data_IF_328965926188
#
_entry.id   IF_328965926188
#
_cell.length_a   1.000
_cell.length_b   1.000
_cell.length_c   1.000
_cell.angle_alpha   90.00
_cell.angle_beta   90.00
_cell.angle_gamma   90.00
#
_symmetry.space_group_name_H-M   'P 1'
#
loop_
_entity.id
_entity.type
_entity.pdbx_description
1 polymer ?
#
# COMPACT_ATOMS: atom_id res chain seq x y z
N UNK A 1 25.69 20.61 -70.78
CA UNK A 1 25.40 20.07 -69.35
C UNK A 1 25.02 19.06 -68.85
N UNK A 2 25.65 18.40 -68.28
CA UNK A 2 25.26 17.17 -67.57
C UNK A 2 24.90 17.18 -66.05
N UNK A 3 23.49 17.05 -65.27
CA UNK A 3 23.03 17.09 -64.10
C UNK A 3 24.01 15.88 -63.51
N UNK A 4 24.45 15.99 -62.25
CA UNK A 4 25.28 15.22 -61.27
C UNK A 4 24.01 14.10 -60.29
N UNK A 5 24.14 12.87 -60.75
CA UNK A 5 23.78 11.77 -60.15
C UNK A 5 23.87 11.96 -58.56
N UNK A 6 22.50 11.72 -57.86
CA UNK A 6 22.22 11.86 -56.73
C UNK A 6 22.93 10.57 -55.38
N UNK A 7 23.98 11.38 -55.30
CA UNK A 7 24.72 10.12 -54.25
C UNK A 7 24.37 9.50 -52.70
N UNK A 8 23.02 9.59 -52.59
CA UNK A 8 22.54 8.89 -51.41
C UNK A 8 21.54 7.69 -51.02
N UNK A 9 21.38 7.04 -52.54
CA UNK A 9 20.82 5.98 -52.11
C UNK A 9 21.67 4.53 -51.98
N UNK A 10 23.07 5.16 -52.51
CA UNK A 10 24.11 3.81 -52.51
C UNK A 10 24.46 4.08 -50.83
N UNK A 11 24.85 5.07 -50.12
CA UNK A 11 24.86 5.02 -48.98
C UNK A 11 24.27 4.91 -47.98
N UNK A 12 23.03 4.89 -47.87
CA UNK A 12 21.64 4.69 -47.48
C UNK A 12 21.31 2.94 -47.75
N UNK A 13 21.85 2.55 -48.48
CA UNK A 13 21.81 0.72 -48.76
C UNK A 13 22.86 -0.15 -48.13
N UNK A 14 24.11 0.60 -48.35
CA UNK A 14 25.46 0.46 -46.96
C UNK A 14 24.96 0.34 -46.52
N UNK A 15 24.70 1.33 -45.52
CA UNK A 15 24.29 1.30 -43.73
C UNK A 15 23.08 -0.02 -43.52
N UNK A 16 21.92 0.13 -44.61
CA UNK A 16 21.23 -0.64 -43.71
C UNK A 16 21.79 -2.12 -43.90
N UNK A 17 22.20 -2.82 -45.10
CA UNK A 17 23.17 -4.19 -45.48
C UNK A 17 24.07 -3.98 -43.89
N UNK A 18 24.49 -3.12 -43.39
CA UNK A 18 25.45 -3.11 -42.42
C UNK A 18 24.93 -3.61 -41.26
N UNK A 19 23.89 -3.08 -40.92
CA UNK A 19 22.92 -2.53 -39.74
C UNK A 19 21.93 -4.09 -39.38
N UNK A 20 21.54 -5.05 -40.93
CA UNK A 20 21.03 -5.82 -41.08
C UNK A 20 22.50 -6.98 -40.68
N UNK A 21 23.47 -6.77 -40.93
CA UNK A 21 24.32 -7.94 -40.81
C UNK A 21 24.94 -7.89 -39.23
N UNK A 22 25.16 -6.94 -38.33
CA UNK A 22 25.59 -6.74 -37.12
C UNK A 22 24.32 -7.27 -36.53
N UNK A 23 22.85 -7.44 -36.51
CA UNK A 23 21.82 -7.81 -36.17
C UNK A 23 21.38 -9.40 -36.37
N UNK A 24 22.78 -9.85 -37.11
CA UNK A 24 22.19 -10.93 -37.55
C UNK A 24 23.58 -12.00 -37.05
N UNK A 25 24.69 -10.96 -36.83
CA UNK A 25 25.79 -11.50 -36.21
C UNK A 25 25.27 -11.71 -34.68
N UNK A 26 24.43 -10.53 -33.93
CA UNK A 26 24.08 -10.56 -32.87
C UNK A 26 23.17 -11.91 -32.35
N UNK A 27 22.42 -12.35 -33.36
CA UNK A 27 20.96 -13.08 -33.02
C UNK A 27 22.47 -14.72 -33.46
N UNK A 28 23.11 -14.64 -34.08
CA UNK A 28 24.16 -16.05 -34.23
C UNK A 28 24.50 -16.36 -32.97
N UNK A 29 25.04 -15.13 -32.42
CA UNK A 29 25.94 -15.24 -30.98
C UNK A 29 24.92 -15.58 -29.98
N UNK A 30 23.64 -15.49 -30.05
CA UNK A 30 22.12 -16.09 -28.73
C UNK A 30 22.04 -17.26 -29.37
N UNK A 31 22.04 -17.44 -30.62
CA UNK A 31 21.81 -18.65 -30.99
C UNK A 31 23.16 -20.07 -30.54
N UNK A 32 23.98 -19.30 -30.39
CA UNK A 32 24.94 -20.33 -29.93
C UNK A 32 25.35 -20.70 -27.87
N UNK A 33 25.48 -21.89 -27.90
CA UNK A 33 25.30 -22.35 -26.19
C UNK A 33 26.59 -21.45 -25.70
N UNK A 34 27.67 -20.81 -25.86
CA UNK A 34 27.94 -19.80 -25.11
C UNK A 34 27.56 -18.45 -24.98
N UNK A 35 26.43 -18.38 -26.27
CA UNK A 35 25.98 -16.89 -26.30
C UNK A 35 24.62 -17.33 -24.91
N UNK A 36 24.08 -18.53 -24.67
CA UNK A 36 22.88 -18.89 -24.33
C UNK A 36 23.31 -18.48 -22.72
N UNK A 37 24.38 -19.23 -22.28
CA UNK A 37 25.49 -19.27 -20.98
C UNK A 37 25.41 -18.03 -20.25
N UNK A 38 26.16 -16.91 -21.68
CA UNK A 38 26.19 -15.66 -21.00
C UNK A 38 24.99 -14.69 -20.92
N UNK A 39 23.58 -15.09 -21.41
CA UNK A 39 22.98 -14.68 -21.33
C UNK A 39 22.15 -14.87 -19.98
N UNK A 40 22.26 -16.37 -19.60
CA UNK A 40 21.50 -16.85 -18.43
C UNK A 40 22.60 -15.96 -17.14
N UNK A 41 23.88 -15.66 -17.37
CA UNK A 41 24.74 -15.56 -16.79
C UNK A 41 24.34 -13.77 -16.21
N UNK A 42 23.88 -13.25 -17.42
CA UNK A 42 24.10 -11.61 -17.33
C UNK A 42 22.24 -11.16 -16.74
N UNK A 43 21.18 -12.37 -17.16
CA UNK A 43 19.84 -12.34 -16.55
C UNK A 43 19.89 -12.67 -15.30
N UNK A 44 20.83 -13.44 -14.40
CA UNK A 44 20.71 -13.90 -13.02
C UNK A 44 21.31 -12.65 -12.35
N UNK A 45 22.45 -12.47 -13.00
CA UNK A 45 22.82 -10.61 -12.16
C UNK A 45 21.73 -9.49 -12.36
N UNK A 46 21.14 -9.50 -13.43
CA UNK A 46 19.77 -8.68 -13.49
C UNK A 46 18.90 -9.05 -12.57
N UNK A 47 18.65 -9.82 -12.53
CA UNK A 47 16.99 -10.71 -11.36
C UNK A 47 18.20 -10.74 -10.23
N UNK A 48 19.14 -10.99 -9.75
CA UNK A 48 19.43 -10.84 -8.53
C UNK A 48 19.33 -9.32 -7.94
N UNK A 49 20.05 -8.33 -8.80
CA UNK A 49 19.79 -7.13 -7.99
C UNK A 49 18.73 -6.60 -8.20
N UNK A 50 17.72 -7.24 -9.04
CA UNK A 50 16.07 -6.95 -8.81
C UNK A 50 15.54 -7.84 -7.65
N UNK A 51 15.84 -8.35 -7.18
CA UNK A 51 15.91 -9.47 -6.12
C UNK A 51 16.19 -8.77 -4.92
N UNK A 52 15.61 -8.03 -4.26
CA UNK A 52 16.00 -7.51 -2.56
C UNK A 52 16.57 -8.58 -1.88
N UNK A 53 17.59 -9.02 -1.56
CA UNK A 53 18.12 -10.37 -1.51
C UNK A 53 17.56 -10.23 0.14
N UNK A 54 17.15 -10.90 0.59
CA UNK A 54 16.91 -11.87 2.10
C UNK A 54 15.67 -10.77 2.99
N UNK A 55 14.92 -9.71 2.28
CA UNK A 55 13.85 -9.25 2.81
C UNK A 55 12.67 -10.30 2.62
N UNK A 56 12.60 -11.00 1.61
CA UNK A 56 11.58 -12.55 1.90
C UNK A 56 11.51 -13.40 2.78
N UNK A 57 13.09 -14.01 2.71
CA UNK A 57 13.43 -15.08 3.71
C UNK A 57 13.50 -14.87 5.14
N UNK A 58 14.02 -13.28 5.48
CA UNK A 58 13.76 -12.81 7.04
C UNK A 58 12.04 -12.50 7.30
N UNK A 59 11.58 -12.05 6.57
CA UNK A 59 10.06 -11.96 7.09
C UNK A 59 8.98 -13.60 7.19
N UNK A 60 9.40 -14.87 6.16
CA UNK A 60 9.04 -15.70 6.01
C UNK A 60 9.14 -16.85 7.55
N UNK A 61 9.98 -16.91 7.82
CA UNK A 61 10.51 -17.40 9.51
C UNK A 61 10.50 -16.59 10.31
N UNK A 62 10.68 -15.26 10.70
CA UNK A 62 10.70 -14.65 12.08
C UNK A 62 9.39 -13.96 12.21
N UNK A 63 8.52 -13.98 11.54
CA UNK A 63 7.29 -13.23 11.39
C UNK A 63 6.32 -14.02 11.97
N UNK A 64 6.33 -15.67 12.72
CA UNK A 64 5.39 -16.04 13.09
C UNK A 64 5.30 -16.15 14.56
N UNK A 65 6.83 -15.34 15.09
CA UNK A 65 6.79 -15.36 16.43
C UNK A 65 6.86 -13.78 17.23
N UNK A 66 6.71 -13.52 16.93
CA UNK A 66 6.42 -11.60 17.34
C UNK A 66 5.52 -11.20 17.53
N UNK A 67 4.43 -11.69 17.03
CA UNK A 67 3.26 -11.21 17.81
C UNK A 67 2.47 -11.68 19.12
N UNK A 68 2.29 -11.16 20.47
CA UNK A 68 1.70 -11.05 21.43
C UNK A 68 0.02 -12.23 20.82
N UNK A 69 0.01 -12.86 22.44
CA UNK A 69 -1.43 -14.46 21.83
C UNK A 69 -1.97 -13.08 21.75
N UNK A 70 -2.42 -12.14 22.07
CA UNK A 70 -3.89 -11.05 22.00
C UNK A 70 -4.11 -10.80 20.65
N UNK A 71 -2.51 -10.00 19.89
CA UNK A 71 -2.52 -10.14 18.17
C UNK A 71 -2.75 -10.55 17.46
N UNK A 72 -2.20 -12.25 17.97
CA UNK A 72 -2.11 -13.37 16.66
C UNK A 72 -3.77 -13.73 17.16
N UNK A 73 -4.67 -13.28 17.99
CA UNK A 73 -6.10 -13.85 17.74
C UNK A 73 -6.59 -12.91 17.44
N UNK A 74 -6.42 -11.54 17.74
CA UNK A 74 -7.08 -10.13 16.38
C UNK A 74 -6.86 -10.59 14.84
N UNK A 75 -5.61 -10.98 14.65
CA UNK A 75 -4.93 -11.41 13.24
C UNK A 75 -6.06 -12.40 12.51
N UNK A 76 -6.11 -13.82 13.60
CA UNK A 76 -6.93 -14.72 13.19
C UNK A 76 -8.10 -14.11 12.73
N UNK A 77 -8.69 -13.55 13.76
CA UNK A 77 -10.41 -13.00 13.75
C UNK A 77 -10.45 -11.94 12.49
N UNK A 78 -9.54 -11.63 12.37
CA UNK A 78 -9.22 -10.08 11.21
C UNK A 78 -9.50 -11.14 9.86
N UNK A 79 -8.82 -11.56 10.02
CA UNK A 79 -8.34 -12.73 8.70
C UNK A 79 -9.76 -13.40 8.02
N UNK A 80 -10.05 -14.40 9.50
CA UNK A 80 -11.88 -14.73 8.95
C UNK A 80 -12.59 -13.90 8.65
N UNK A 81 -12.88 -12.87 9.66
CA UNK A 81 -13.97 -11.80 8.84
C UNK A 81 -13.75 -11.25 7.75
N UNK A 82 -13.11 -10.62 7.15
CA UNK A 82 -12.79 -9.97 6.05
C UNK A 82 -12.65 -10.86 5.10
N UNK A 83 -12.08 -12.34 5.24
CA UNK A 83 -11.32 -13.36 4.31
C UNK A 83 -10.21 -13.05 3.48
N UNK A 84 -9.40 -12.38 4.24
CA UNK A 84 -7.72 -12.40 3.78
C UNK A 84 -6.67 -13.56 4.44
N UNK A 85 -6.02 -13.82 3.57
CA UNK A 85 -4.78 -14.45 3.62
C UNK A 85 -4.40 -14.15 5.32
N UNK A 86 -4.22 -14.93 6.11
CA UNK A 86 -3.75 -14.84 7.87
C UNK A 86 -2.05 -13.88 7.69
N UNK A 87 -1.38 -14.56 6.92
CA UNK A 87 0.10 -14.04 6.90
C UNK A 87 0.53 -12.66 6.53
N UNK A 88 -0.70 -11.70 5.69
CA UNK A 88 -0.35 -10.58 5.16
C UNK A 88 -0.98 -9.97 6.78
N UNK A 89 -2.33 -10.21 7.44
CA UNK A 89 -3.23 -9.58 8.40
C UNK A 89 -1.82 -9.61 9.68
N UNK A 90 -1.21 -10.30 9.89
CA UNK A 90 -0.17 -10.80 10.89
C UNK A 90 0.37 -8.97 10.72
N UNK A 91 1.31 -9.05 9.74
CA UNK A 91 1.67 -7.76 9.27
C UNK A 91 1.07 -6.52 9.41
N UNK A 92 0.00 -6.41 8.88
CA UNK A 92 -0.78 -5.11 8.57
C UNK A 92 -0.96 -4.85 10.79
N UNK A 93 -1.16 -6.05 11.58
CA UNK A 93 -1.23 -5.87 13.26
C UNK A 93 -0.10 -5.54 13.77
N UNK A 94 1.17 -6.18 13.88
CA UNK A 94 2.18 -5.52 13.47
C UNK A 94 2.42 -4.40 13.31
N UNK A 95 2.71 -3.66 12.21
CA UNK A 95 2.22 -2.09 11.65
C UNK A 95 1.54 -1.70 12.37
N UNK A 96 0.40 -1.57 12.80
CA UNK A 96 -0.86 -0.75 13.68
C UNK A 96 -0.33 -0.55 15.09
N UNK A 97 0.22 -2.10 15.65
CA UNK A 97 0.99 -1.75 17.12
C UNK A 97 2.21 -0.68 17.40
N UNK A 98 3.03 -1.27 16.22
CA UNK A 98 4.19 -0.17 16.00
C UNK A 98 4.15 1.30 15.53
N UNK A 99 3.45 1.75 15.48
CA UNK A 99 2.91 3.05 14.08
C UNK A 99 1.83 3.57 15.46
N UNK A 100 0.74 3.03 16.37
CA UNK A 100 0.27 3.41 17.53
C UNK A 100 0.87 3.37 18.84
N UNK A 101 2.21 2.79 18.87
CA UNK A 101 3.16 3.14 19.81
C UNK A 101 4.05 4.31 19.37
N UNK A 102 4.55 4.38 18.21
CA UNK A 102 5.55 5.36 17.77
C UNK A 102 4.67 7.17 17.70
N UNK A 103 3.09 6.62 17.61
CA UNK A 103 2.61 8.24 17.92
C UNK A 103 1.63 8.08 19.03
N UNK A 104 1.16 7.26 19.37
CA UNK A 104 0.49 7.84 20.93
C UNK A 104 -0.70 7.40 20.67
N UNK A 105 -1.21 6.53 19.50
CA UNK A 105 -2.27 6.39 19.09
C UNK A 105 -3.21 4.62 19.36
N UNK A 106 -4.39 4.30 20.02
CA UNK A 106 -4.50 3.06 20.37
C UNK A 106 -4.28 2.25 19.09
N UNK A 107 -3.77 1.34 18.91
CA UNK A 107 -3.44 0.21 18.09
C UNK A 107 -4.91 -0.46 17.72
N UNK A 108 -5.68 -0.51 17.94
CA UNK A 108 -6.90 -1.16 18.14
C UNK A 108 -7.61 0.05 17.08
N UNK A 109 -7.73 1.30 18.06
CA UNK A 109 -8.07 1.77 17.03
C UNK A 109 -7.59 2.51 15.36
N UNK A 110 -6.52 1.88 15.21
CA UNK A 110 -6.00 1.96 13.74
C UNK A 110 -6.21 1.27 13.10
N UNK A 111 -6.49 -0.38 13.70
CA UNK A 111 -6.99 -1.34 12.87
C UNK A 111 -8.41 -1.16 12.62
N UNK A 112 -9.56 -0.30 13.38
CA UNK A 112 -10.61 -0.33 13.26
C UNK A 112 -10.87 0.91 12.36
N UNK A 113 -10.08 1.85 12.18
CA UNK A 113 -10.03 2.83 10.92
C UNK A 113 -9.92 2.15 9.47
N UNK A 114 -8.41 1.05 9.57
CA UNK A 114 -8.54 0.04 8.66
C UNK A 114 -9.22 -0.65 8.01
N UNK A 115 -10.13 -1.03 9.03
CA UNK A 115 -11.75 -1.86 8.86
C UNK A 115 -12.48 -1.17 8.03
N UNK A 116 -12.67 -0.01 8.74
CA UNK A 116 -13.71 1.15 7.86
C UNK A 116 -14.03 1.89 6.48
N UNK A 117 -11.88 1.98 6.50
CA UNK A 117 -11.56 2.41 4.70
C UNK A 117 -11.50 1.64 4.14
N UNK A 118 -10.60 0.63 4.29
CA UNK A 118 -10.00 -0.68 2.81
C UNK A 118 -11.02 -2.03 3.13
N UNK A 119 -11.93 -2.04 4.48
CA UNK A 119 -11.62 -3.98 4.87
C UNK A 119 -10.13 -4.58 4.35
N UNK A 120 -9.09 -3.72 5.33
CA UNK A 120 -8.10 -4.84 5.00
C UNK A 120 -7.27 -5.15 3.65
N UNK A 121 -7.96 -4.22 2.93
CA UNK A 121 -7.26 -4.20 1.22
C UNK A 121 -6.06 -3.16 1.17
N UNK A 122 -5.16 -3.76 0.60
CA UNK A 122 -3.77 -2.52 0.84
C UNK A 122 -3.97 -2.28 -0.56
N UNK A 123 -4.28 -2.30 -1.14
CA UNK A 123 -3.89 -1.79 -2.83
C UNK A 123 -5.72 -0.86 -3.23
N UNK A 124 -6.81 -0.68 -2.25
CA UNK A 124 -7.55 -0.10 -1.95
C UNK A 124 -7.55 1.59 -2.81
N UNK A 125 -8.05 2.04 -3.78
CA UNK A 125 -8.00 3.26 -4.15
C UNK A 125 -9.45 3.67 -4.50
N UNK A 126 -9.86 5.33 -4.15
CA UNK A 126 -11.39 5.64 -3.92
C UNK A 126 -11.28 6.47 -5.68
N UNK A 127 -12.09 6.91 -6.04
CA UNK A 127 -12.66 7.85 -6.89
C UNK A 127 -12.09 9.11 -7.11
N UNK A 128 -11.67 9.69 -5.63
CA UNK A 128 -11.19 10.91 -5.45
C UNK A 128 -9.74 10.40 -5.34
N UNK A 129 -8.86 9.81 -5.01
CA UNK A 129 -7.10 9.30 -4.71
C UNK A 129 -6.98 9.09 -3.85
N UNK A 130 -8.12 8.41 -2.20
CA UNK A 130 -7.77 7.94 -1.52
C UNK A 130 -6.78 6.85 -1.73
N UNK A 131 -5.89 6.35 -1.22
CA UNK A 131 -5.32 5.00 -1.37
C UNK A 131 -4.80 4.52 0.15
N UNK A 132 -4.97 3.03 0.04
CA UNK A 132 -4.22 1.95 0.50
C UNK A 132 -4.82 1.71 2.15
N UNK A 133 -4.47 0.98 3.09
CA UNK A 133 -5.33 0.03 4.21
C UNK A 133 -6.22 1.91 5.07
N UNK A 134 -5.32 2.80 4.69
CA UNK A 134 -6.00 3.90 5.71
C UNK A 134 -6.42 4.47 5.08
N UNK A 135 -7.10 4.72 3.69
CA UNK A 135 -7.17 5.18 2.58
C UNK A 135 -7.09 6.90 2.77
N UNK A 136 -5.36 7.08 3.03
CA UNK A 136 -5.15 8.41 2.87
C UNK A 136 -4.99 8.94 1.54
N UNK A 137 -4.90 10.27 1.29
CA UNK A 137 -4.69 11.03 0.10
C UNK A 137 -3.21 11.35 -0.26
N UNK A 138 -2.16 10.85 -1.09
CA UNK A 138 -1.15 10.85 -0.84
C UNK A 138 -0.81 12.76 -1.09
N UNK A 139 -1.61 13.28 -2.29
CA UNK A 139 -1.57 14.54 -2.68
C UNK A 139 -1.49 15.65 -1.94
N UNK A 140 -1.96 14.86 -1.03
CA UNK A 140 -2.81 15.80 0.58
C UNK A 140 -1.36 15.96 1.34
N UNK A 141 -1.30 14.86 2.04
CA UNK A 141 -0.06 14.71 2.68
C UNK A 141 0.93 14.22 1.95
N UNK A 142 1.34 14.61 0.99
CA UNK A 142 2.75 14.37 0.48
C UNK A 142 4.01 14.62 1.01
N UNK A 143 4.60 15.31 1.86
CA UNK A 143 5.40 15.34 2.79
C UNK A 143 5.80 14.43 3.55
N UNK A 144 4.78 13.57 4.24
CA UNK A 144 4.68 12.32 5.12
C UNK A 144 5.01 11.20 4.07
N UNK A 145 4.95 11.11 2.85
CA UNK A 145 4.97 10.07 1.94
C UNK A 145 6.66 10.17 0.88
N UNK A 146 6.57 11.74 0.82
CA UNK A 146 8.16 11.93 0.39
C UNK A 146 9.00 11.63 1.16
N UNK A 147 8.71 11.67 2.91
CA UNK A 147 9.93 11.07 3.51
C UNK A 147 10.22 9.99 3.92
N UNK A 148 9.26 9.15 3.47
CA UNK A 148 9.45 7.44 3.63
C UNK A 148 9.76 6.94 2.02
N UNK A 149 10.00 7.65 0.58
CA UNK A 149 10.58 7.16 -0.34
C UNK A 149 9.50 7.61 -1.28
N UNK A 150 8.68 8.62 -1.10
CA UNK A 150 7.38 8.69 -2.50
C UNK A 150 6.43 8.65 -2.58
N UNK A 151 5.30 9.06 -3.01
CA UNK A 151 4.33 9.22 -3.15
C UNK A 151 3.33 7.84 -3.46
N UNK A 152 4.35 6.84 -3.77
CA UNK A 152 4.11 5.61 -4.56
C UNK A 152 4.21 4.44 -3.30
N UNK A 153 4.34 4.93 -2.24
CA UNK A 153 4.83 4.66 -1.00
C UNK A 153 3.26 4.29 0.10
N UNK A 154 1.86 5.17 -0.77
CA UNK A 154 0.89 5.08 -0.02
C UNK A 154 0.06 3.52 -0.39
N UNK A 155 0.47 2.81 -1.01
CA UNK A 155 0.44 1.30 -1.14
C UNK A 155 1.08 0.41 -0.79
N UNK A 156 1.84 0.70 -0.23
CA UNK A 156 2.91 0.17 0.62
C UNK A 156 2.21 -0.12 2.52
N UNK A 157 1.55 -1.36 2.68
CA UNK A 157 1.43 -1.44 4.04
C UNK A 157 1.79 -0.73 4.94
N UNK A 158 3.05 -0.51 5.33
CA UNK A 158 3.47 -0.24 6.46
C UNK A 158 3.56 0.73 6.62
N UNK A 159 4.15 1.81 5.57
CA UNK A 159 4.24 3.12 4.97
C UNK A 159 2.70 3.96 5.32
N UNK A 160 1.90 3.23 4.39
CA UNK A 160 0.11 3.54 4.58
C UNK A 160 -0.67 3.94 6.27
N UNK A 161 0.28 2.77 6.71
CA UNK A 161 -0.77 2.75 8.08
C UNK A 161 0.28 3.44 8.67
N UNK A 162 1.80 4.07 9.05
CA UNK A 162 2.21 5.02 9.06
C UNK A 162 1.87 6.55 8.82
N UNK A 163 1.78 7.16 7.72
CA UNK A 163 0.97 8.00 8.07
C UNK A 163 -0.34 8.56 8.04
N UNK A 164 -1.51 6.94 7.70
CA UNK A 164 -2.52 7.33 8.83
C UNK A 164 -2.53 7.40 9.87
N UNK A 165 -1.52 7.00 10.72
CA UNK A 165 -1.49 6.91 12.13
C UNK A 165 -1.26 8.15 12.31
N UNK A 166 0.08 8.49 11.77
CA UNK A 166 0.47 10.29 12.12
C UNK A 166 -0.82 11.27 11.95
N UNK A 167 -1.61 11.28 11.20
CA UNK A 167 -2.53 12.19 10.32
C UNK A 167 -3.84 12.39 11.53
N UNK A 168 -4.18 10.87 12.06
CA UNK A 168 -5.01 10.78 12.91
C UNK A 168 -4.13 11.11 14.39
N UNK A 169 -3.38 10.97 14.73
CA UNK A 169 -2.48 11.55 15.59
C UNK A 169 -2.84 13.00 15.76
N UNK A 170 -2.35 13.84 14.98
CA UNK A 170 -2.51 15.40 14.83
C UNK A 170 -3.48 15.90 14.64
N UNK A 171 -4.99 15.18 14.44
CA UNK A 171 -6.64 15.50 14.47
C UNK A 171 -6.95 15.45 15.96
N UNK A 172 -5.66 14.28 16.77
CA UNK A 172 -6.66 13.97 18.24
C UNK A 172 -5.64 15.12 18.30
N UNK A 173 -4.13 15.82 18.75
CA UNK A 173 -4.09 16.75 18.93
C UNK A 173 -4.63 18.51 18.69
N UNK A 174 -5.09 18.21 17.77
CA UNK A 174 -5.65 19.78 17.23
C UNK A 174 -7.27 20.01 18.05
N UNK A 175 -7.45 18.72 17.69
CA UNK A 175 -9.41 18.62 18.04
C UNK A 175 -9.89 17.83 19.51
N UNK A 176 -8.64 17.31 20.02
CA UNK A 176 -9.07 17.22 21.88
C UNK A 176 -10.19 15.79 21.94
N UNK A 177 -10.69 15.45 20.90
CA UNK A 177 -11.72 15.19 21.07
C UNK A 177 -11.74 13.90 19.86
N UNK A 178 -11.70 12.68 20.38
CA UNK A 178 -11.65 11.70 19.40
C UNK A 178 -12.90 11.94 18.07
N UNK A 179 -14.08 11.91 18.34
CA UNK A 179 -14.99 12.46 17.59
C UNK A 179 -14.56 13.41 16.52
N UNK A 180 -14.38 14.22 17.08
CA UNK A 180 -13.50 15.02 16.34
C UNK A 180 -12.73 15.43 15.59
N UNK A 181 -11.54 14.64 15.83
CA UNK A 181 -10.50 13.85 14.89
C UNK A 181 -10.82 12.54 13.84
N UNK A 182 -11.88 12.35 14.59
CA UNK A 182 -12.30 10.58 13.76
C UNK A 182 -13.34 12.11 12.44
N UNK A 183 -14.19 12.54 12.36
CA UNK A 183 -15.15 13.61 11.60
C UNK A 183 -13.74 14.12 10.47
N UNK A 184 -12.83 14.68 11.15
CA UNK A 184 -11.90 15.60 10.43
C UNK A 184 -10.99 14.59 9.37
N UNK A 185 -10.50 13.32 10.11
CA UNK A 185 -10.25 12.59 9.56
C UNK A 185 -11.20 11.85 8.13
N UNK A 186 -12.09 12.14 8.53
CA UNK A 186 -12.90 11.68 6.86
C UNK A 186 -13.37 13.00 6.20
N UNK A 187 -13.13 14.01 6.61
CA UNK A 187 -13.13 15.32 5.36
C UNK A 187 -14.48 16.09 5.63
N UNK A 188 -15.30 15.61 7.01
CA UNK A 188 -16.59 16.29 7.26
C UNK A 188 -16.31 17.68 8.00
N UNK A 189 -15.06 17.39 8.51
CA UNK A 189 -14.81 18.88 9.67
C UNK A 189 -15.58 18.54 10.74
N UNK A 190 -14.53 18.72 12.25
CA UNK A 190 -15.11 18.49 13.69
C UNK A 190 -16.71 18.73 14.10
N UNK A 191 -16.84 19.97 13.39
CA UNK A 191 -18.31 19.98 13.88
C UNK A 191 -19.20 19.73 12.90
N UNK A 192 -18.89 18.28 12.17
CA UNK A 192 -19.99 17.98 10.73
C UNK A 192 -20.77 16.96 11.59
N UNK A 193 -21.57 16.16 10.83
CA UNK A 193 -22.23 15.16 11.13
C UNK A 193 -22.29 14.01 10.25
N UNK A 194 -21.92 12.65 10.60
CA UNK A 194 -21.20 11.29 10.50
C UNK A 194 -21.58 10.17 10.81
N UNK A 195 -21.96 8.96 10.72
CA UNK A 195 -22.17 7.90 11.24
C UNK A 195 -20.35 7.38 11.31
N UNK A 196 -19.30 7.83 10.64
CA UNK A 196 -18.08 7.39 10.66
C UNK A 196 -17.48 6.82 12.37
N UNK A 197 -17.83 8.02 13.25
CA UNK A 197 -16.96 7.71 14.03
C UNK A 197 -17.56 6.81 14.72
N UNK A 198 -18.92 6.16 14.70
CA UNK A 198 -19.58 5.29 15.30
C UNK A 198 -19.00 4.24 14.60
N UNK A 199 -18.97 3.81 13.51
CA UNK A 199 -18.42 2.88 13.01
C UNK A 199 -17.06 2.23 13.17
N UNK A 200 -16.54 3.37 13.03
CA UNK A 200 -14.81 3.08 13.94
C UNK A 200 -14.93 2.55 15.51
N UNK A 201 -15.65 3.15 16.42
CA UNK A 201 -15.86 2.55 17.66
C UNK A 201 -16.40 1.08 18.06
N UNK A 202 -17.45 1.07 16.69
CA UNK A 202 -18.08 -0.40 17.17
C UNK A 202 -16.74 -1.57 16.66
N UNK A 203 -16.20 -1.09 15.70
CA UNK A 203 -15.03 -1.63 15.22
C UNK A 203 -14.35 -1.90 15.82
N UNK A 204 -13.38 -0.73 16.62
CA UNK A 204 -12.67 -0.83 18.01
C UNK A 204 -12.95 -1.55 19.29
N UNK A 205 -13.95 -2.01 19.90
CA UNK A 205 -14.95 -1.89 20.64
C UNK A 205 -14.70 -3.97 20.68
N UNK A 206 -14.92 -4.12 18.95
CA UNK A 206 -15.23 -5.41 18.52
C UNK A 206 -13.86 -6.50 18.40
N UNK A 207 -12.65 -5.07 18.13
CA UNK A 207 -10.80 -5.85 18.45
C UNK A 207 -10.72 -5.74 19.53
N UNK A 208 -11.14 -4.95 20.43
CA UNK A 208 -10.75 -5.22 21.71
C UNK A 208 -11.00 -6.14 22.25
N UNK A 209 -12.43 -6.35 22.17
CA UNK A 209 -13.09 -7.82 22.96
C UNK A 209 -12.47 -9.28 22.75
N UNK A 210 -11.70 -9.63 20.87
CA UNK A 210 -11.86 -10.58 20.77
C UNK A 210 -10.02 -10.65 21.06
N UNK A 211 -8.96 -9.07 21.20
CA UNK A 211 -7.63 -9.73 21.67
C UNK A 211 -7.86 -10.28 22.98
N UNK A 212 -8.96 -9.87 23.81
CA UNK A 212 -9.06 -10.25 25.43
C UNK A 212 -9.89 -11.56 25.58
N UNK A 213 -10.24 -12.09 24.09
CA UNK A 213 -10.53 -13.82 24.22
C UNK A 213 -12.19 -13.86 23.97
N UNK A 214 -13.03 -12.73 24.45
CA UNK A 214 -14.21 -12.74 24.86
C UNK A 214 -14.98 -13.11 23.38
N UNK A 215 -15.38 -14.49 23.63
CA UNK A 215 -16.19 -14.55 22.10
C UNK A 215 -17.49 -13.73 22.23
N UNK A 216 -17.45 -12.92 21.30
CA UNK A 216 -18.31 -12.39 20.49
C UNK A 216 -19.23 -13.05 20.19
N UNK A 217 -20.51 -13.24 20.06
CA UNK A 217 -22.15 -13.82 19.33
C UNK A 217 -21.46 -13.25 17.69
N UNK A 218 -20.98 -14.13 16.88
CA UNK A 218 -21.10 -13.63 15.66
C UNK A 218 -22.38 -12.93 15.41
N UNK A 219 -22.85 -11.47 15.60
CA UNK A 219 -23.48 -10.55 15.08
C UNK A 219 -23.12 -10.40 13.79
N UNK A 220 -24.65 -11.05 12.53
CA UNK A 220 -24.63 -10.66 10.86
C UNK A 220 -22.95 -10.75 10.33
N UNK A 221 -22.80 -11.25 9.31
CA UNK A 221 -22.10 -10.58 8.13
C UNK A 221 -22.41 -9.01 7.92
N UNK A 222 -21.49 -8.51 7.83
CA UNK A 222 -21.98 -6.94 7.37
C UNK A 222 -22.40 -7.16 6.08
N UNK A 223 -23.96 -7.07 5.51
CA UNK A 223 -23.93 -6.85 4.46
C UNK A 223 -23.20 -6.16 3.95
N UNK A 224 -23.13 -6.58 2.45
CA UNK A 224 -22.04 -6.23 1.70
C UNK A 224 -22.75 -4.53 1.30
N UNK A 225 -22.39 -3.44 1.83
CA UNK A 225 -22.97 -2.14 1.62
C UNK A 225 -22.09 -1.87 0.43
N UNK A 226 -22.97 -1.47 -0.74
CA UNK A 226 -22.86 -1.16 -2.23
C UNK A 226 -21.53 -0.30 -2.15
N UNK A 227 -20.76 -0.61 -2.50
CA UNK A 227 -19.70 0.60 -2.61
C UNK A 227 -20.18 1.41 -3.45
N UNK A 228 -21.02 1.88 -4.04
CA UNK A 228 -21.80 3.29 -4.79
C UNK A 228 -22.73 4.13 -3.74
N UNK A 229 -22.61 3.91 -2.79
CA UNK A 229 -23.25 5.00 -2.19
C UNK A 229 -22.73 5.71 -1.44
N UNK A 230 -21.32 5.76 -1.04
CA UNK A 230 -20.75 6.86 -0.38
C UNK A 230 -19.36 6.67 -0.52
N UNK A 231 -19.27 7.65 -1.87
CA UNK A 231 -17.50 7.59 -1.83
C UNK A 231 -16.78 8.32 -0.59
N UNK A 232 -15.53 8.01 -0.67
CA UNK A 232 -14.66 9.12 1.12
C UNK A 232 -14.67 10.02 0.50
N UNK A 233 -14.81 10.78 1.48
CA UNK A 233 -15.18 12.30 1.99
C UNK A 233 -13.84 13.06 1.80
N UNK A 234 -13.60 13.75 1.19
CA UNK A 234 -12.58 14.45 0.69
C UNK A 234 -11.76 15.26 1.84
N UNK A 235 -10.53 14.38 2.70
CA UNK A 235 -9.89 15.00 3.43
C UNK A 235 -8.77 16.22 2.84
N UNK A 236 -9.65 17.29 2.69
CA UNK A 236 -8.99 18.45 2.70
C UNK A 236 -8.44 19.23 3.58
N UNK A 237 -7.33 19.79 3.91
CA UNK A 237 -7.25 20.45 5.10
C UNK A 237 -7.67 21.79 5.00
N UNK A 238 -8.29 22.54 5.95
CA UNK A 238 -8.51 23.79 6.33
C UNK A 238 -7.51 24.85 5.55
N UNK A 239 -8.00 25.70 5.17
CA UNK A 239 -6.72 26.77 4.48
C UNK A 239 -6.19 27.65 5.82
N UNK A 240 -4.78 27.36 5.78
CA UNK A 240 -4.01 28.03 6.76
C UNK A 240 -4.54 29.99 6.03
N UNK A 241 -5.15 30.56 6.67
CA UNK A 241 -4.88 32.04 6.78
C UNK A 241 -4.22 32.49 8.20
#
# INVERSE_FOLDING_TARGET
>A
MTAPSPPTLQRVHRTFVGLLVLVLLALSTVLTEAGRTRLEGWWTIVTSAFEKPAANALFSNASASMLSPEQARTARWIARRYRVALAPIEQIVQHAFESGSQFRVDPYLVLAVIAVESRFNPVAESSVGAKGLMQVMPHVHSEKFLALGGLDMALAPWANIQVGTAILREYLDRFRSLDAALLAYVGVGADGVSTYPDKVFRERERLLAISQGRVLAMAEPIAAADPKSEGPVLVVPPDTQ
#
